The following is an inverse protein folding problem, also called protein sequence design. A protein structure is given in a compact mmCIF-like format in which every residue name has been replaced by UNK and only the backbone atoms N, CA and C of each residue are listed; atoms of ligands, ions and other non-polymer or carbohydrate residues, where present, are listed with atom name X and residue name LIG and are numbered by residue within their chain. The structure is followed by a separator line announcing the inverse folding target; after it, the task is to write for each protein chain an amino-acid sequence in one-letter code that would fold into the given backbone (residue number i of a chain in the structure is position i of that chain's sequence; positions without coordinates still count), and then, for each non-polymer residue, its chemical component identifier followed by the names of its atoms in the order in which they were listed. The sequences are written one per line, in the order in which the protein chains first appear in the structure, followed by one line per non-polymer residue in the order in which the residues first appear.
data_IF_364887380269
#
_entry.id   IF_364887380269
#
_cell.length_a   1.000
_cell.length_b   1.000
_cell.length_c   1.000
_cell.angle_alpha   90.00
_cell.angle_beta   90.00
_cell.angle_gamma   90.00
#
_symmetry.space_group_name_H-M   'P 1'
#
loop_
_entity.id
_entity.type
_entity.pdbx_description
1 polymer ?
#
# COMPACT_ATOMS: atom_id res chain seq x y z
N UNK A 1 -9.06 1.78 18.83
CA UNK A 1 -8.13 2.39 18.53
C UNK A 1 -7.58 2.23 16.89
N UNK A 2 -7.40 3.17 15.90
CA UNK A 2 -7.08 2.85 14.27
C UNK A 2 -5.80 3.70 13.95
N UNK A 3 -4.98 3.51 13.20
CA UNK A 3 -3.74 3.93 12.82
C UNK A 3 -4.03 4.53 11.20
N UNK A 4 -3.60 5.25 10.98
CA UNK A 4 -3.60 5.62 9.07
C UNK A 4 -2.12 6.05 9.22
N UNK A 5 -1.51 5.70 7.87
CA UNK A 5 -0.16 6.53 7.63
C UNK A 5 -0.35 6.47 6.09
N UNK A 6 -0.73 7.79 5.92
CA UNK A 6 -0.78 8.54 4.41
C UNK A 6 0.60 8.52 4.31
N UNK A 7 0.56 9.01 2.90
CA UNK A 7 2.67 9.20 2.45
C UNK A 7 2.28 9.64 1.01
N UNK A 8 2.54 10.76 0.43
CA UNK A 8 3.36 11.33 -0.80
C UNK A 8 4.81 11.39 -1.14
N UNK A 9 5.03 11.13 -2.16
CA UNK A 9 6.42 11.81 -2.64
C UNK A 9 7.52 10.61 -2.51
N UNK A 10 8.65 11.20 -1.71
CA UNK A 10 9.75 9.77 -2.01
C UNK A 10 9.98 9.00 -0.16
N UNK A 11 10.17 7.76 -0.67
CA UNK A 11 10.34 6.63 0.22
C UNK A 11 11.55 7.36 1.48
N UNK A 12 12.74 7.99 1.01
CA UNK A 12 14.21 7.85 1.86
C UNK A 12 13.16 9.14 2.40
N UNK A 13 12.37 10.49 2.10
CA UNK A 13 12.19 11.30 2.54
C UNK A 13 11.39 10.90 3.87
N UNK A 14 10.18 9.85 3.50
CA UNK A 14 9.11 9.50 4.16
C UNK A 14 9.75 8.96 5.28
N UNK A 15 11.11 8.01 5.30
CA UNK A 15 11.88 7.43 6.80
C UNK A 15 12.54 8.22 7.21
N UNK A 16 13.36 9.29 6.55
CA UNK A 16 13.98 10.32 7.38
C UNK A 16 12.81 11.34 8.05
N UNK A 17 11.81 11.37 7.86
CA UNK A 17 10.69 12.15 8.67
C UNK A 17 10.07 11.39 9.91
N UNK A 18 10.19 10.36 10.03
CA UNK A 18 9.42 9.13 10.67
C UNK A 18 10.96 8.93 11.64
N UNK A 19 11.92 9.38 11.18
CA UNK A 19 13.15 8.80 12.18
C UNK A 19 13.41 10.30 12.77
N UNK A 20 13.37 11.34 12.30
CA UNK A 20 14.00 12.99 12.91
C UNK A 20 12.57 13.14 14.02
N UNK A 21 11.69 12.81 13.71
CA UNK A 21 10.64 12.90 14.83
C UNK A 21 10.58 11.78 15.99
N UNK A 22 11.08 10.74 15.54
CA UNK A 22 11.42 9.66 16.92
C UNK A 22 10.01 8.98 16.78
N UNK A 23 9.43 8.44 15.92
CA UNK A 23 8.15 7.85 15.75
C UNK A 23 8.71 6.47 15.54
N UNK A 24 9.54 5.75 15.35
CA UNK A 24 9.77 3.83 15.00
C UNK A 24 9.62 3.67 16.61
N UNK A 25 9.64 3.70 17.22
CA UNK A 25 9.05 3.59 18.85
C UNK A 25 8.33 3.38 19.22
N UNK A 26 7.23 4.18 19.19
CA UNK A 26 5.65 4.40 18.79
C UNK A 26 5.07 3.58 17.99
N UNK A 27 5.20 3.75 16.45
CA UNK A 27 4.59 3.08 15.67
C UNK A 27 5.21 1.48 15.93
N UNK A 28 5.93 0.96 16.50
CA UNK A 28 6.14 -0.62 16.95
C UNK A 28 5.71 -0.61 18.19
N UNK A 29 4.97 0.02 18.99
CA UNK A 29 4.47 -0.34 20.28
C UNK A 29 2.87 -1.02 19.50
N UNK A 30 2.76 0.77 19.00
CA UNK A 30 1.06 0.34 18.24
C UNK A 30 0.61 -0.47 17.66
N UNK A 31 1.28 -0.83 16.65
CA UNK A 31 1.47 -1.45 15.07
C UNK A 31 1.39 -3.04 15.51
N UNK A 32 2.50 -3.64 16.64
CA UNK A 32 3.19 -4.85 16.25
C UNK A 32 2.70 -5.39 17.73
N UNK A 33 3.14 -4.56 18.98
CA UNK A 33 2.96 -4.53 19.88
C UNK A 33 1.01 -5.04 20.85
N UNK A 34 0.81 -3.99 20.48
CA UNK A 34 -0.56 -3.52 20.96
C UNK A 34 -1.64 -4.09 19.74
N UNK A 35 -0.74 -4.47 18.53
CA UNK A 35 -1.80 -5.10 17.74
C UNK A 35 -2.80 -4.16 16.97
N UNK A 36 -2.75 -2.80 17.40
CA UNK A 36 -3.73 -1.93 16.44
C UNK A 36 -3.55 -2.00 14.96
N UNK A 37 -4.98 -1.82 14.29
CA UNK A 37 -4.81 -2.13 12.87
C UNK A 37 -4.20 -0.98 11.76
N UNK A 38 -3.70 -0.58 11.14
CA UNK A 38 -2.86 0.35 10.91
C UNK A 38 -3.04 0.13 9.48
N UNK A 39 -3.55 1.44 8.56
CA UNK A 39 -3.74 1.31 6.91
C UNK A 39 -2.39 2.50 6.30
N UNK A 40 -1.50 1.76 5.72
CA UNK A 40 -1.14 2.37 4.82
C UNK A 40 -1.22 2.67 3.79
N UNK A 41 -1.64 4.03 3.07
CA UNK A 41 -1.77 4.40 1.93
C UNK A 41 -1.05 5.55 1.34
N UNK A 42 -0.69 4.99 -0.18
CA UNK A 42 0.59 4.60 -0.96
C UNK A 42 1.73 4.78 -0.83
N UNK A 43 2.49 5.98 -0.33
CA UNK A 43 4.00 5.60 -0.40
C UNK A 43 3.90 5.25 1.23
N UNK A 44 2.78 5.67 2.51
CA UNK A 44 2.44 4.97 3.67
C UNK A 44 2.31 2.92 3.64
N UNK A 45 1.52 2.85 2.62
CA UNK A 45 1.96 1.06 2.36
C UNK A 45 3.37 0.55 1.59
N UNK A 46 4.08 1.76 1.11
CA UNK A 46 5.50 0.88 1.14
C UNK A 46 6.68 0.95 2.05
N UNK A 47 6.29 2.35 3.17
CA UNK A 47 7.05 2.81 4.39
C UNK A 47 6.73 1.51 5.04
N UNK A 48 5.81 0.61 5.09
CA UNK A 48 5.52 -0.55 6.05
C UNK A 48 6.48 -2.06 5.76
N UNK A 49 6.67 -1.70 4.31
CA UNK A 49 7.57 -2.84 3.84
C UNK A 49 9.08 -2.75 4.30
N UNK A 50 10.22 -3.94 3.96
CA UNK A 50 11.29 -4.47 4.21
C UNK A 50 12.27 -3.42 3.82
N UNK A 51 11.71 -2.74 2.16
CA UNK A 51 12.94 -2.08 1.25
C UNK A 51 12.20 -1.29 0.09
N UNK A 52 13.21 -0.61 0.12
CA UNK A 52 12.66 0.38 -1.68
C UNK A 52 13.91 0.08 -2.51
N UNK A 53 13.68 0.24 -4.05
CA UNK A 53 14.74 0.47 -4.61
C UNK A 53 14.65 2.30 -4.96
N UNK A 54 14.17 3.05 -4.36
CA UNK A 54 13.43 4.29 -4.39
C UNK A 54 15.00 4.69 -3.29
N UNK A 55 15.54 3.94 -2.32
CA UNK A 55 16.31 4.81 -1.56
C UNK A 55 17.22 3.62 -0.46
N UNK A 56 18.16 3.88 0.08
CA UNK A 56 18.88 2.68 0.70
C UNK A 56 18.82 2.46 1.72
N UNK A 57 18.16 3.72 2.71
CA UNK A 57 17.42 3.38 3.53
C UNK A 57 16.51 2.33 3.77
N UNK A 58 16.67 1.38 4.84
CA UNK A 58 15.51 0.39 5.29
C UNK A 58 13.94 0.88 5.41
N UNK A 59 12.95 0.61 5.25
CA UNK A 59 11.50 0.71 5.42
C UNK A 59 11.42 0.17 6.94
N UNK A 60 10.09 0.32 7.31
CA UNK A 60 9.79 0.13 8.95
C UNK A 60 10.02 -1.94 9.25
N UNK A 61 9.65 -2.39 8.33
CA UNK A 61 9.74 -3.78 8.24
C UNK A 61 8.87 -4.66 9.36
N UNK A 62 7.44 -4.36 8.88
CA UNK A 62 6.28 -4.43 9.55
C UNK A 62 5.63 -5.25 8.92
N UNK A 63 5.52 -5.84 7.28
CA UNK A 63 5.14 -6.21 6.10
C UNK A 63 6.64 -7.13 5.44
N UNK A 64 6.74 -8.26 5.37
CA UNK A 64 7.84 -8.85 4.69
C UNK A 64 7.58 -8.69 3.05
N UNK A 65 7.84 -7.58 2.90
CA UNK A 65 7.63 -7.36 1.20
C UNK A 65 8.16 -6.00 0.67
N UNK A 66 9.43 -6.35 -0.64
CA UNK A 66 9.61 -4.99 -1.57
C UNK A 66 9.11 -4.22 -1.84
N UNK A 67 9.79 -3.25 -2.03
CA UNK A 67 8.93 -2.23 -3.25
C UNK A 67 10.12 -1.92 -4.20
N UNK A 68 9.38 -1.90 -5.36
CA UNK A 68 10.28 -2.25 -6.68
C UNK A 68 9.69 -0.99 -7.33
N UNK A 69 10.75 -0.66 -8.52
CA UNK A 69 10.18 0.05 -9.90
C UNK A 69 9.58 -0.32 -10.79
N UNK A 70 9.03 0.20 -11.68
CA UNK A 70 7.90 -0.31 -13.06
C UNK A 70 9.28 -0.07 -14.10
N UNK A 71 9.50 -1.23 -14.64
CA UNK A 71 10.46 -1.30 -15.75
C UNK A 71 9.64 -1.11 -16.84
N UNK A 72 10.01 -0.31 -17.73
CA UNK A 72 10.01 -0.51 -19.43
C UNK A 72 10.90 -1.60 -19.92
N UNK A 73 10.42 -2.32 -20.72
CA UNK A 73 11.14 -3.51 -21.54
C UNK A 73 11.03 -2.92 -22.96
N UNK A 74 12.31 -3.23 -23.65
CA UNK A 74 11.91 -3.55 -25.60
C UNK A 74 10.93 -3.70 -26.11
N UNK A 75 10.14 -4.52 -25.73
CA UNK A 75 8.85 -5.25 -26.19
C UNK A 75 7.79 -4.36 -25.80
N UNK A 76 7.82 -3.68 -24.68
CA UNK A 76 6.70 -2.74 -23.72
C UNK A 76 6.71 -1.75 -23.08
N UNK A 77 6.85 -0.55 -23.78
CA UNK A 77 6.73 0.82 -23.79
C UNK A 77 5.35 1.24 -22.33
N UNK A 78 5.84 0.96 -21.30
CA UNK A 78 4.96 1.35 -20.05
C UNK A 78 4.91 3.16 -19.50
N UNK A 79 4.01 3.70 -19.87
CA UNK A 79 4.31 4.52 -18.90
C UNK A 79 4.15 5.15 -17.59
N UNK A 80 5.68 5.87 -16.99
CA UNK A 80 6.06 5.97 -15.38
C UNK A 80 5.78 7.29 -15.20
N UNK A 81 5.05 7.84 -14.15
CA UNK A 81 4.48 6.78 -13.28
C UNK A 81 3.11 6.16 -13.92
N UNK A 82 2.28 5.27 -13.19
CA UNK A 82 0.95 4.71 -13.66
C UNK A 82 -0.05 5.89 -12.87
N UNK A 83 -0.19 6.23 -13.72
CA UNK A 83 -1.20 7.74 -13.18
C UNK A 83 -2.81 7.69 -13.74
N UNK A 84 -3.87 7.65 -12.66
CA UNK A 84 -5.47 7.37 -13.47
C UNK A 84 -5.87 6.44 -12.53
N UNK A 85 -7.14 6.31 -13.31
CA UNK A 85 -7.94 5.46 -12.70
C UNK A 85 -7.85 4.04 -13.30
N UNK A 86 -7.44 2.90 -12.06
CA UNK A 86 -7.24 1.80 -12.86
C UNK A 86 -8.57 0.77 -11.72
N UNK A 87 -8.97 -0.53 -11.95
CA UNK A 87 -9.76 -1.57 -11.62
C UNK A 87 -8.47 -2.63 -10.57
N UNK A 88 -9.39 -2.86 -9.80
CA UNK A 88 -8.61 -3.80 -8.71
C UNK A 88 -9.49 -5.15 -9.05
N UNK A 89 -8.45 -6.26 -8.96
CA UNK A 89 -9.24 -7.75 -8.76
C UNK A 89 -9.03 -8.32 -7.57
N UNK A 90 -9.96 -8.09 -6.71
CA UNK A 90 -9.72 -8.83 -5.20
C UNK A 90 -9.74 -10.11 -4.97
N UNK A 91 -8.37 -10.76 -4.59
CA UNK A 91 -8.03 -11.67 -4.87
C UNK A 91 -8.70 -13.10 -3.40
N UNK A 92 -9.35 -12.63 -2.32
CA UNK A 92 -9.62 -13.33 -1.33
C UNK A 92 -10.76 -12.53 -0.62
N UNK A 93 -11.45 -13.49 0.20
CA UNK A 93 -12.32 -12.64 1.44
C UNK A 93 -11.23 -11.63 2.14
N UNK A 94 -11.43 -10.45 2.44
CA UNK A 94 -10.64 -9.67 3.03
C UNK A 94 -12.30 -8.17 3.99
N UNK A 95 -11.33 -8.01 5.02
CA UNK A 95 -12.11 -6.55 5.55
C UNK A 95 -12.06 -5.13 4.54
N UNK A 96 -11.45 -5.12 3.81
CA UNK A 96 -11.51 -4.25 3.13
C UNK A 96 -12.43 -3.64 1.97
N UNK A 97 -12.40 -4.82 1.19
CA UNK A 97 -13.49 -4.74 -0.14
C UNK A 97 -14.40 -5.46 0.11
N UNK A 98 -15.68 -4.57 -0.92
CA UNK A 98 -16.82 -5.68 -0.72
C UNK A 98 -16.66 -6.63 -1.82
N UNK A 99 -16.44 -8.12 -1.88
CA UNK A 99 -16.41 -9.10 -2.67
C UNK A 99 -18.10 -9.09 -3.63
N UNK A 100 -19.18 -8.56 -3.28
CA UNK A 100 -20.55 -8.53 -4.21
C UNK A 100 -20.00 -8.01 -5.18
N UNK A 101 -19.29 -6.42 -5.18
CA UNK A 101 -19.03 -5.63 -6.15
C UNK A 101 -17.38 -6.47 -7.25
N UNK A 102 -18.06 -6.21 -8.76
CA UNK A 102 -17.26 -6.83 -9.45
C UNK A 102 -16.49 -6.34 -10.42
N UNK A 103 -16.17 -4.65 -10.62
CA UNK A 103 -15.63 -3.62 -10.29
C UNK A 103 -15.50 -2.64 -9.29
N UNK A 104 -14.44 -2.60 -8.97
CA UNK A 104 -13.66 -1.59 -8.24
C UNK A 104 -12.77 -1.30 -8.67
N UNK A 105 -12.98 0.35 -8.41
CA UNK A 105 -11.92 1.36 -9.57
C UNK A 105 -11.70 2.63 -8.35
N UNK A 106 -10.08 2.55 -8.51
CA UNK A 106 -9.32 3.80 -7.31
C UNK A 106 -8.47 3.98 -8.62
N UNK A 107 -8.13 5.42 -7.88
CA UNK A 107 -6.87 6.03 -8.52
C UNK A 107 -5.36 5.92 -8.02
N UNK A 108 -4.92 6.16 -8.85
CA UNK A 108 -3.36 5.16 -8.59
C UNK A 108 -2.23 7.05 -9.52
N UNK A 109 -1.41 6.95 -8.38
CA UNK A 109 -0.08 7.91 -9.32
C UNK A 109 1.18 7.52 -8.21
N UNK A 110 1.60 6.46 -8.63
CA UNK A 110 3.21 5.80 -8.50
C UNK A 110 4.11 5.66 -9.67
N UNK A 111 5.26 4.86 -8.87
CA UNK A 111 6.11 4.88 -9.86
C UNK A 111 6.57 3.19 -9.36
N UNK A 112 6.73 3.19 -7.97
CA UNK A 112 7.16 1.88 -7.50
C UNK A 112 5.99 1.22 -7.03
N UNK A 113 5.93 -0.07 -6.81
CA UNK A 113 5.10 -0.65 -6.06
C UNK A 113 5.17 -2.01 -5.36
N UNK A 114 4.57 -2.90 -4.26
CA UNK A 114 5.05 -3.54 -3.72
C UNK A 114 4.98 -4.84 -3.91
N UNK A 115 5.85 -5.80 -3.51
CA UNK A 115 6.40 -6.98 -4.01
C UNK A 115 6.30 -7.75 -3.08
N UNK A 116 5.54 -8.48 -2.49
CA UNK A 116 4.83 -9.51 -0.98
C UNK A 116 6.17 -10.88 -1.84
N UNK A 117 7.15 -10.99 -0.70
CA UNK A 117 7.77 -12.23 -0.45
C UNK A 117 6.69 -13.24 -0.46
N UNK A 118 5.80 -13.49 0.35
CA UNK A 118 4.55 -14.64 0.55
C UNK A 118 3.49 -13.42 -0.38
N UNK A 119 3.07 -14.51 -1.41
CA UNK A 119 2.12 -13.02 -2.06
C UNK A 119 0.16 -14.01 -1.33
N UNK A 120 -0.26 -14.77 -0.70
CA UNK A 120 -0.80 -14.93 0.20
C UNK A 120 -0.81 -13.67 0.97
N UNK A 121 -0.47 -12.22 1.41
CA UNK A 121 -0.95 -11.10 1.66
C UNK A 121 -1.75 -10.07 0.91
N UNK A 122 -1.40 -10.58 -0.22
CA UNK A 122 -2.01 -9.55 -1.31
C UNK A 122 -3.78 -9.84 -1.30
N UNK A 123 -4.26 -8.95 -1.48
CA UNK A 123 -6.08 -9.03 -1.02
C UNK A 123 -6.54 -7.45 -2.32
N UNK A 124 -5.59 -7.73 -3.37
CA UNK A 124 -5.89 -6.66 -4.01
C UNK A 124 -4.84 -6.75 -5.41
N UNK A 125 -5.47 -7.06 -6.72
CA UNK A 125 -4.44 -6.73 -7.36
C UNK A 125 -4.85 -5.89 -8.50
N UNK A 126 -3.90 -5.17 -9.41
CA UNK A 126 -4.26 -3.87 -10.22
C UNK A 126 -2.82 -4.62 -11.49
N UNK A 127 -3.03 -4.00 -13.00
CA UNK A 127 -2.21 -4.38 -13.50
C UNK A 127 -1.85 -3.04 -14.69
N UNK A 128 -0.62 -3.03 -14.68
CA UNK A 128 -0.19 -1.54 -14.76
C UNK A 128 1.12 -2.12 -15.77
N UNK A 129 1.09 -2.89 -17.31
CA UNK A 129 2.44 -3.27 -17.99
C UNK A 129 2.22 -4.78 -17.11
N UNK A 130 2.80 -5.16 -15.75
CA UNK A 130 2.72 -6.09 -14.76
C UNK A 130 1.60 -5.85 -14.01
N UNK A 131 1.38 -7.33 -14.02
CA UNK A 131 0.06 -7.59 -12.30
C UNK A 131 1.12 -7.00 -11.28
N UNK A 132 0.42 -6.30 -10.67
CA UNK A 132 0.71 -6.06 -9.20
C UNK A 132 0.24 -6.16 -7.86
N UNK A 133 0.85 -5.92 -6.45
CA UNK A 133 0.34 -5.72 -5.68
C UNK A 133 -0.49 -4.34 -5.03
N UNK A 134 -1.64 -3.96 -5.68
CA UNK A 134 -2.45 -3.19 -5.09
C UNK A 134 -3.11 -3.02 -3.94
N UNK A 135 -3.21 -4.16 -2.87
CA UNK A 135 -3.49 -3.96 -1.87
C UNK A 135 -2.97 -5.45 -0.89
N UNK A 136 -2.63 -5.26 0.16
CA UNK A 136 -2.39 -6.35 1.09
C UNK A 136 -3.13 -6.41 2.35
N UNK A 137 -3.02 -7.27 3.00
CA UNK A 137 -3.25 -7.40 4.37
C UNK A 137 -2.41 -8.78 5.32
N UNK A 138 -1.40 -8.59 5.97
CA UNK A 138 -0.87 -9.04 7.13
C UNK A 138 -1.47 -8.84 8.71
N UNK A 139 -2.16 -9.70 8.86
CA UNK A 139 -2.58 -9.35 10.67
C UNK A 139 -3.77 -8.09 10.68
N UNK A 140 -2.54 -7.64 11.76
CA UNK A 140 -3.59 -6.10 11.73
C UNK A 140 -3.29 -4.51 11.17
N UNK A 141 -2.21 -5.37 9.48
CA UNK A 141 -1.47 -4.37 9.13
C UNK A 141 -2.66 -4.92 7.52
N UNK A 142 -2.80 -3.21 6.89
CA UNK A 142 -3.21 -3.00 5.81
C UNK A 142 -2.91 -2.23 4.82
N UNK A 143 -2.14 -2.15 4.05
CA UNK A 143 -1.34 -1.40 2.68
C UNK A 143 -2.46 -0.93 1.57
N UNK A 144 -2.75 0.20 1.14
CA UNK A 144 -3.37 0.11 -0.35
C UNK A 144 -2.59 0.99 -1.39
N UNK A 145 -2.07 1.03 -2.57
CA UNK A 145 -1.38 2.13 -3.27
C UNK A 145 -1.82 2.64 -3.81
N UNK A 146 -3.34 2.85 -4.32
CA UNK A 146 -3.70 3.51 -4.68
C UNK A 146 -4.16 4.40 -3.66
N UNK A 147 -5.07 5.57 -3.89
CA UNK A 147 -5.79 6.96 -3.02
C UNK A 147 -7.00 7.16 -2.71
N UNK A 148 -7.29 6.46 -1.60
CA UNK A 148 -8.84 6.43 -1.12
C UNK A 148 -9.45 7.90 -1.45
N UNK A 149 -9.00 8.79 -1.07
CA UNK A 149 -9.46 9.80 -0.29
C UNK A 149 -9.92 10.44 -2.03
N UNK A 150 -9.24 9.85 -3.07
CA UNK A 150 -9.27 10.52 -4.45
C UNK A 150 -10.41 9.43 -4.84
N UNK A 151 -11.14 8.04 -4.47
CA UNK A 151 -11.61 7.08 -5.14
C UNK A 151 -12.72 7.18 -5.16
N UNK A 152 -13.46 8.22 -4.53
CA UNK A 152 -15.13 8.66 -4.36
C UNK A 152 -16.05 7.45 -3.79
N UNK A 153 -16.63 7.08 -3.95
CA UNK A 153 -17.28 5.90 -3.26
C UNK A 153 -16.83 4.81 -2.97
N UNK A 154 -15.69 4.50 -4.18
CA UNK A 154 -15.09 3.24 -3.30
C UNK A 154 -14.03 3.47 -2.61
N UNK A 155 -13.56 4.58 -3.11
CA UNK A 155 -12.44 5.02 -1.52
C UNK A 155 -13.02 5.09 -0.30
N UNK A 156 -14.62 5.59 -0.34
CA UNK A 156 -15.27 6.11 0.95
C UNK A 156 -15.84 4.67 1.67
N UNK A 157 -16.38 3.60 0.71
CA UNK A 157 -16.76 2.52 1.07
C UNK A 157 -15.31 1.53 2.04
N UNK A 158 -13.98 1.71 1.09
CA UNK A 158 -12.84 0.97 1.97
C UNK A 158 -12.82 1.86 3.15
N UNK A 159 -12.40 2.92 3.25
CA UNK A 159 -12.14 3.56 4.66
C UNK A 159 -13.26 3.79 5.57
N UNK A 160 -14.74 3.57 5.65
CA UNK A 160 -15.52 3.11 6.04
C UNK A 160 -15.62 1.35 6.76
N UNK A 161 -15.09 0.46 5.62
CA UNK A 161 -14.98 -0.98 6.36
C UNK A 161 -13.50 -0.68 7.57
N UNK A 162 -12.65 -0.28 7.05
CA UNK A 162 -11.46 0.51 7.79
C UNK A 162 -11.75 0.54 9.03
N UNK A 163 -12.71 1.63 9.08
CA UNK A 163 -13.24 2.59 10.49
C UNK A 163 -13.97 1.16 11.39
N UNK A 164 -14.81 0.57 10.13
CA UNK A 164 -15.47 -0.58 11.64
C UNK A 164 -15.01 -1.72 11.90
N UNK A 165 -13.50 -1.89 11.50
CA UNK A 165 -12.68 -3.15 11.91
C UNK A 165 -12.80 -2.92 14.05
#
# INVERSE_FOLDING_TARGET
RKLILPGVGNFERGMLNISNRNLLPVLRERIVDDSIPVLGICLGMQLLCVRSEESTLPGLGFVDADVIKFRTTKDQVLKVPHMGWNTIDVTRENSLFEMSIEEQRFYFVHSYYVLPRTPDIAIGMATHGVKFCAAFQEGNIYGVQFHPEKSHRFGMSLMKHFVEL
#
